data_IF_351601082311
#
_entry.id   IF_351601082311
#
_cell.length_a   1.000
_cell.length_b   1.000
_cell.length_c   1.000
_cell.angle_alpha   90.00
_cell.angle_beta   90.00
_cell.angle_gamma   90.00
#
_symmetry.space_group_name_H-M   'P 1'
#
loop_
_entity.id
_entity.type
_entity.pdbx_description
1 polymer ?
#
# COMPACT_ATOMS: atom_id res chain seq x y z
N UNK A 1 -9.01 -17.33 18.37
CA UNK A 1 -10.11 -16.57 17.74
C UNK A 1 -9.49 -16.22 16.20
N UNK A 2 -10.95 -16.23 15.51
CA UNK A 2 -10.79 -15.71 14.16
C UNK A 2 -12.43 -14.52 13.71
N UNK A 3 -11.79 -13.54 13.53
CA UNK A 3 -12.72 -12.78 13.02
C UNK A 3 -13.09 -12.13 11.42
N UNK A 4 -14.06 -12.07 10.91
CA UNK A 4 -14.03 -11.90 9.38
C UNK A 4 -15.02 -10.43 9.60
N UNK A 5 -14.23 -9.44 8.82
CA UNK A 5 -15.16 -8.06 8.66
C UNK A 5 -15.19 -7.72 6.80
N UNK A 6 -16.01 -7.31 6.48
CA UNK A 6 -16.20 -6.31 5.22
C UNK A 6 -17.10 -5.08 5.46
N UNK A 7 -16.52 -4.74 5.14
CA UNK A 7 -16.84 -2.56 5.05
C UNK A 7 -17.02 -2.22 3.63
N UNK A 8 -18.55 -1.96 3.33
CA UNK A 8 -18.61 -1.19 2.36
C UNK A 8 -19.04 0.33 2.30
N UNK A 9 -18.36 1.09 1.82
CA UNK A 9 -18.70 2.71 1.56
C UNK A 9 -18.74 3.01 0.34
N UNK A 10 -20.00 3.41 0.28
CA UNK A 10 -20.54 4.07 -0.40
C UNK A 10 -20.02 5.59 -0.90
N UNK A 11 -19.66 5.95 -1.84
CA UNK A 11 -19.05 7.02 -2.09
C UNK A 11 -19.15 8.30 -3.26
N UNK A 12 -19.87 9.31 -2.89
CA UNK A 12 -20.92 10.21 -4.04
C UNK A 12 -19.56 11.52 -4.05
N UNK A 13 -19.17 11.80 -5.33
CA UNK A 13 -18.15 12.77 -5.33
C UNK A 13 -18.70 14.07 -6.59
N UNK A 14 -18.93 15.00 -6.22
CA UNK A 14 -19.56 15.75 -7.22
C UNK A 14 -18.38 16.61 -7.47
N UNK A 15 -17.96 17.27 -8.66
CA UNK A 15 -16.26 17.24 -9.12
C UNK A 15 -16.90 18.68 -9.87
N UNK A 16 -16.74 19.84 -10.36
CA UNK A 16 -17.21 21.24 -10.48
C UNK A 16 -15.78 21.91 -11.26
N UNK A 17 -15.58 21.99 -12.31
CA UNK A 17 -14.23 22.67 -12.23
C UNK A 17 -14.38 23.48 -13.77
N UNK A 18 -14.16 24.66 -13.91
CA UNK A 18 -13.53 25.47 -14.66
C UNK A 18 -12.23 25.82 -15.36
N UNK A 19 -11.48 24.45 -15.80
CA UNK A 19 -10.63 24.65 -16.55
C UNK A 19 -10.33 24.67 -18.04
N UNK A 20 -9.19 25.40 -19.13
CA UNK A 20 -8.73 25.64 -19.90
C UNK A 20 -9.79 26.08 -20.97
N UNK A 21 -10.80 26.57 -20.63
CA UNK A 21 -12.30 27.04 -21.12
C UNK A 21 -13.25 25.45 -21.18
N UNK A 22 -12.83 24.22 -20.20
CA UNK A 22 -13.54 23.61 -20.10
C UNK A 22 -14.38 23.52 -19.06
N UNK A 23 -15.79 23.94 -19.17
CA UNK A 23 -16.23 23.58 -18.07
C UNK A 23 -16.99 21.82 -17.59
N UNK A 24 -16.76 21.40 -16.42
CA UNK A 24 -16.52 20.29 -16.04
C UNK A 24 -17.59 20.11 -15.12
N UNK A 25 -18.83 19.58 -15.12
CA UNK A 25 -19.48 19.41 -14.13
C UNK A 25 -20.20 17.79 -14.18
N UNK A 26 -19.44 16.69 -13.15
CA UNK A 26 -19.42 15.50 -13.08
C UNK A 26 -19.91 14.68 -11.98
N UNK A 27 -20.54 13.57 -11.20
CA UNK A 27 -20.73 13.35 -10.14
C UNK A 27 -20.45 11.64 -10.56
N UNK A 28 -20.03 10.99 -9.42
CA UNK A 28 -19.60 9.87 -9.61
C UNK A 28 -19.99 9.20 -8.06
N UNK A 29 -20.43 8.40 -8.62
CA UNK A 29 -20.66 7.28 -7.26
C UNK A 29 -19.83 6.21 -7.14
N UNK A 30 -19.25 5.82 -6.05
CA UNK A 30 -18.71 4.37 -6.54
C UNK A 30 -18.98 3.73 -5.12
N UNK A 31 -18.40 2.64 -4.67
CA UNK A 31 -18.33 1.94 -3.45
C UNK A 31 -16.92 1.23 -3.07
N UNK A 32 -16.26 1.38 -1.85
CA UNK A 32 -15.08 0.84 -2.18
C UNK A 32 -15.43 -0.03 -1.02
N UNK A 33 -14.67 -0.79 -1.18
CA UNK A 33 -14.48 -2.54 -0.24
C UNK A 33 -13.29 -2.30 0.22
N UNK A 34 -13.29 -2.98 1.55
CA UNK A 34 -12.11 -3.13 2.14
C UNK A 34 -12.60 -4.37 3.12
N UNK A 35 -12.50 -5.82 2.80
CA UNK A 35 -12.22 -6.83 3.39
C UNK A 35 -11.27 -7.02 4.89
N UNK A 36 -11.65 -6.91 5.81
CA UNK A 36 -10.17 -7.68 7.16
C UNK A 36 -10.72 -8.85 7.48
N UNK A 37 -9.73 -9.58 8.21
CA UNK A 37 -9.63 -10.87 8.85
C UNK A 37 -8.56 -10.60 9.82
N UNK A 38 -9.06 -10.86 11.34
CA UNK A 38 -8.03 -10.80 12.53
C UNK A 38 -8.40 -12.50 13.05
N UNK A 39 -7.03 -13.43 12.63
CA UNK A 39 -6.74 -14.37 13.65
C UNK A 39 -6.01 -14.33 14.63
N UNK A 40 -6.16 -14.83 15.54
CA UNK A 40 -5.53 -15.16 16.97
C UNK A 40 -5.24 -16.24 17.30
N UNK A 41 -4.11 -16.83 17.98
CA UNK A 41 -4.11 -17.48 18.66
C UNK A 41 -3.30 -18.16 19.81
N UNK A 42 -3.46 -18.75 21.26
CA UNK A 42 -2.99 -18.67 22.37
C UNK A 42 -2.38 -20.25 22.43
N UNK A 43 -0.96 -20.07 22.14
CA UNK A 43 -0.37 -21.86 22.18
C UNK A 43 -0.14 -21.88 23.53
N UNK A 44 -0.03 -20.63 24.70
CA UNK A 44 0.11 -20.89 25.87
C UNK A 44 -0.18 -19.31 26.50
N UNK A 45 -0.06 -19.16 27.59
CA UNK A 45 -0.01 -17.72 28.43
C UNK A 45 0.44 -16.60 28.35
N UNK A 46 1.67 -17.54 27.57
CA UNK A 46 3.14 -16.60 27.37
C UNK A 46 3.84 -16.49 25.45
N UNK A 47 2.71 -17.24 25.10
CA UNK A 47 3.02 -17.26 23.58
C UNK A 47 1.64 -17.16 22.72
N UNK A 48 1.67 -16.56 21.46
CA UNK A 48 0.76 -16.13 20.86
C UNK A 48 1.28 -15.94 19.79
N UNK A 49 0.54 -16.43 18.47
CA UNK A 49 0.43 -15.38 16.71
C UNK A 49 -0.92 -15.01 16.63
N UNK A 50 -0.69 -13.95 15.81
CA UNK A 50 -2.06 -12.80 15.46
C UNK A 50 -1.65 -12.81 14.24
N UNK A 51 -2.42 -12.72 13.25
CA UNK A 51 -2.37 -12.41 12.02
C UNK A 51 -3.59 -11.63 11.49
N UNK A 52 -3.54 -10.69 10.36
CA UNK A 52 -4.15 -9.77 9.96
C UNK A 52 -4.49 -9.28 8.38
N UNK A 53 -4.89 -9.74 7.80
CA UNK A 53 -5.01 -9.68 6.70
C UNK A 53 -6.17 -8.05 6.93
N UNK A 54 -5.98 -7.23 5.70
CA UNK A 54 -6.53 -5.82 5.46
C UNK A 54 -6.77 -5.75 4.16
N UNK A 55 -7.73 -5.36 3.34
CA UNK A 55 -7.84 -4.99 1.43
C UNK A 55 -8.36 -3.70 1.89
N UNK A 56 -7.98 -2.77 1.00
CA UNK A 56 -8.47 -1.24 0.67
C UNK A 56 -8.36 -0.82 -0.62
N UNK A 57 -10.04 -0.65 -1.21
CA UNK A 57 -9.82 0.44 -2.42
C UNK A 57 -9.82 1.79 -2.12
N UNK A 58 -8.82 2.32 -3.00
CA UNK A 58 -8.35 3.87 -3.30
C UNK A 58 -8.78 3.95 -4.87
N UNK A 59 -10.03 5.43 -4.54
CA UNK A 59 -10.31 5.81 -5.97
C UNK A 59 -8.97 6.46 -6.36
N UNK A 60 -9.48 6.82 -7.92
CA UNK A 60 -8.44 7.52 -8.82
C UNK A 60 -8.87 9.24 -8.44
N UNK A 61 -7.91 10.25 -8.41
CA UNK A 61 -8.49 11.52 -8.33
C UNK A 61 -9.48 11.77 -9.15
N UNK A 62 -10.09 12.63 -9.25
CA UNK A 62 -11.41 13.28 -10.49
C UNK A 62 -10.27 13.85 -11.51
N UNK A 63 -9.73 14.59 -11.02
CA UNK A 63 -8.52 15.96 -12.25
C UNK A 63 -8.08 14.42 -13.05
N UNK A 64 -7.33 13.45 -12.03
CA UNK A 64 -6.86 12.12 -13.23
C UNK A 64 -7.59 11.28 -13.85
N UNK A 65 -9.41 12.18 -13.83
CA UNK A 65 -9.66 10.87 -14.71
C UNK A 65 -10.47 11.41 -15.84
N UNK A 66 -10.23 13.50 -15.59
CA UNK A 66 -10.84 14.19 -16.75
C UNK A 66 -10.10 13.66 -18.29
N UNK A 67 -10.75 13.77 -18.91
CA UNK A 67 -10.28 13.48 -20.29
C UNK A 67 -10.44 15.23 -21.09
N UNK A 68 -8.72 15.92 -19.89
CA UNK A 68 -8.84 17.62 -20.04
C UNK A 68 -7.30 17.07 -20.28
N UNK A 69 -6.52 18.07 -21.70
CA UNK A 69 -5.20 17.92 -22.29
C UNK A 69 -4.65 19.32 -21.82
N UNK A 70 -4.14 19.77 -20.93
CA UNK A 70 -2.79 20.65 -20.49
C UNK A 70 -2.15 21.02 -21.84
N UNK A 71 -1.73 21.63 -22.92
CA UNK A 71 -1.13 21.55 -23.68
C UNK A 71 -0.26 23.53 -23.65
N UNK A 72 -0.48 24.20 -22.42
CA UNK A 72 -0.49 25.74 -22.21
C UNK A 72 1.10 25.88 -22.24
N UNK A 73 2.15 24.31 -21.68
CA UNK A 73 3.42 24.22 -22.22
C UNK A 73 3.89 23.09 -23.02
N UNK A 74 4.18 23.33 -24.79
CA UNK A 74 4.22 22.36 -25.76
C UNK A 74 4.88 21.18 -25.47
N UNK A 75 6.37 21.56 -24.35
CA UNK A 75 7.12 20.97 -24.28
C UNK A 75 6.88 19.76 -23.06
N UNK A 76 5.72 19.82 -22.11
CA UNK A 76 5.39 19.57 -20.56
C UNK A 76 3.78 19.14 -20.65
N UNK A 77 3.58 18.56 -21.99
CA UNK A 77 1.91 18.07 -21.97
C UNK A 77 1.39 17.12 -20.52
N UNK A 78 0.29 17.36 -20.51
CA UNK A 78 -0.15 17.04 -19.20
C UNK A 78 -1.96 16.20 -19.97
N UNK A 79 -1.91 14.77 -20.01
CA UNK A 79 -3.19 14.54 -19.85
C UNK A 79 -4.22 13.58 -19.01
N UNK A 80 -5.76 13.67 -18.55
CA UNK A 80 -5.92 12.69 -17.39
C UNK A 80 -6.52 11.19 -18.73
N UNK A 81 -6.70 10.67 -17.72
CA UNK A 81 -6.97 9.09 -18.18
C UNK A 81 -8.45 8.86 -17.49
N UNK A 82 -9.21 8.30 -18.57
CA UNK A 82 -10.90 8.55 -17.83
C UNK A 82 -11.25 6.89 -17.65
N UNK A 83 -9.98 6.05 -18.22
CA UNK A 83 -10.11 4.65 -18.00
C UNK A 83 -9.56 3.82 -17.02
N UNK A 84 -8.90 4.80 -15.83
CA UNK A 84 -8.54 4.83 -14.59
C UNK A 84 -8.98 4.09 -13.98
N UNK A 85 -8.47 2.75 -13.64
CA UNK A 85 -9.24 1.80 -12.37
C UNK A 85 -9.26 1.97 -10.88
N UNK A 86 -9.87 1.72 -10.13
CA UNK A 86 -9.61 1.93 -8.47
C UNK A 86 -8.36 1.38 -8.31
N UNK A 87 -7.51 1.45 -7.65
CA UNK A 87 -6.16 0.99 -6.89
C UNK A 87 -7.12 -0.06 -5.58
N UNK A 88 -6.54 -1.46 -5.51
CA UNK A 88 -6.97 -2.24 -4.34
C UNK A 88 -5.88 -2.60 -3.72
N UNK A 89 -5.25 -1.77 -2.90
CA UNK A 89 -3.81 -2.45 -1.47
C UNK A 89 -4.38 -3.57 -0.61
N UNK A 90 -3.18 -4.61 -0.73
CA UNK A 90 -3.86 -5.99 0.09
C UNK A 90 -2.34 -5.92 0.85
N UNK A 91 -2.97 -6.02 2.27
CA UNK A 91 -1.54 -6.10 3.48
C UNK A 91 -1.75 -7.27 4.17
N UNK A 92 -0.95 -8.27 4.96
CA UNK A 92 -0.76 -9.60 5.79
C UNK A 92 0.24 -9.03 6.99
N UNK A 93 -0.31 -9.08 7.90
CA UNK A 93 0.54 -8.95 9.20
C UNK A 93 0.54 -10.15 10.02
N UNK A 94 1.43 -10.52 10.24
CA UNK A 94 1.56 -11.75 11.50
C UNK A 94 2.81 -11.37 11.99
N UNK A 95 2.34 -11.58 13.77
CA UNK A 95 3.06 -11.26 14.46
C UNK A 95 2.96 -13.22 15.25
N UNK A 96 4.28 -13.07 16.03
CA UNK A 96 4.37 -14.36 16.72
C UNK A 96 5.34 -13.73 18.11
N UNK A 97 4.95 -14.51 19.13
CA UNK A 97 5.89 -13.83 20.38
C UNK A 97 5.75 -15.22 21.90
N UNK A 98 7.04 -15.28 21.97
CA UNK A 98 6.73 -16.19 23.31
C UNK A 98 7.96 -15.98 24.29
N UNK A 99 7.60 -15.98 25.43
CA UNK A 99 8.50 -15.83 26.67
C UNK A 99 7.85 -16.87 27.87
N UNK A 100 9.22 -16.72 28.01
CA UNK A 100 9.53 -18.47 29.09
C UNK A 100 10.35 -17.57 30.42
N UNK A 101 9.94 -17.90 31.52
CA UNK A 101 10.04 -16.99 32.75
C UNK A 101 11.95 -18.03 33.08
N UNK A 102 12.08 -19.09 32.62
CA UNK A 102 13.20 -19.71 33.05
C UNK A 102 14.29 -18.36 32.18
N UNK A 103 15.20 -18.09 33.31
CA UNK A 103 16.17 -17.29 31.86
C UNK A 103 15.47 -15.83 31.39
N UNK A 104 14.35 -15.49 32.06
CA UNK A 104 14.02 -14.45 31.17
C UNK A 104 14.11 -14.39 29.27
N UNK A 105 14.00 -15.68 28.70
CA UNK A 105 13.79 -16.52 27.66
C UNK A 105 13.07 -15.29 26.83
N UNK A 106 12.86 -14.44 25.93
CA UNK A 106 11.63 -13.80 25.15
C UNK A 106 12.19 -13.68 23.79
N UNK A 107 11.71 -13.97 22.72
CA UNK A 107 11.54 -13.81 21.21
C UNK A 107 10.34 -13.29 20.54
N UNK A 108 10.24 -12.34 19.60
CA UNK A 108 9.17 -12.33 18.79
C UNK A 108 9.60 -12.37 17.67
N UNK A 109 8.81 -12.35 16.44
CA UNK A 109 8.81 -12.75 14.97
C UNK A 109 7.90 -11.82 14.74
N UNK A 110 8.03 -10.66 13.41
CA UNK A 110 6.96 -9.77 12.88
C UNK A 110 7.31 -9.54 11.57
N UNK A 111 6.34 -9.66 10.67
CA UNK A 111 6.47 -9.58 9.19
C UNK A 111 4.91 -9.00 8.53
N UNK A 112 5.18 -8.00 7.90
CA UNK A 112 4.02 -7.11 7.28
C UNK A 112 4.60 -7.31 5.45
N UNK A 113 3.63 -8.07 4.88
CA UNK A 113 3.60 -7.91 3.01
C UNK A 113 2.77 -7.21 2.78
N UNK A 114 2.62 -6.24 1.90
CA UNK A 114 1.51 -5.61 1.08
C UNK A 114 1.94 -5.16 -0.43
N UNK A 115 0.90 -5.94 -0.94
CA UNK A 115 0.64 -5.29 -2.60
C UNK A 115 -0.04 -4.64 -2.70
N UNK A 116 0.33 -3.93 -4.29
CA UNK A 116 -1.11 -2.97 -4.62
C UNK A 116 -1.13 -3.08 -6.17
N UNK A 117 -2.62 -3.66 -6.44
CA UNK A 117 -3.15 -4.06 -7.55
C UNK A 117 -3.60 -2.79 -8.50
N UNK A 118 -3.62 -2.54 -9.55
CA UNK A 118 -3.92 -1.51 -10.19
C UNK A 118 -3.85 -0.01 -9.55
N UNK A 119 -2.12 -0.10 -9.42
CA UNK A 119 -1.68 1.10 -8.52
C UNK A 119 -1.55 2.45 -10.03
N UNK A 120 -1.65 3.62 -9.14
CA UNK A 120 -1.85 4.59 -10.24
C UNK A 120 -0.17 5.33 -10.46
N UNK A 121 0.05 5.18 -11.72
CA UNK A 121 1.69 5.94 -12.16
C UNK A 121 1.61 6.84 -12.79
N UNK A 122 2.41 7.75 -13.27
CA UNK A 122 2.56 8.78 -14.41
C UNK A 122 3.33 7.80 -15.35
N UNK A 123 2.75 7.82 -16.59
CA UNK A 123 3.22 6.92 -17.70
C UNK A 123 3.35 8.33 -18.16
N UNK A 124 5.42 8.59 -19.15
CA UNK A 124 5.92 9.77 -19.29
C UNK A 124 6.49 9.47 -20.99
N UNK A 125 5.40 9.60 -21.73
CA UNK A 125 6.04 9.37 -23.05
C UNK A 125 6.62 10.51 -23.61
N UNK A 126 7.88 10.44 -24.66
CA UNK A 126 8.73 11.40 -25.21
C UNK A 126 8.30 11.31 -26.36
N UNK A 127 8.45 12.67 -27.04
CA UNK A 127 8.38 13.11 -28.62
C UNK A 127 9.99 12.79 -28.76
N UNK A 128 10.63 12.68 -29.72
CA UNK A 128 12.28 12.50 -30.10
C UNK A 128 12.52 13.78 -30.90
N UNK A 129 11.13 14.38 -31.98
CA UNK A 129 11.38 15.14 -32.74
C UNK A 129 11.18 16.69 -32.38
N UNK A 130 10.32 16.73 -31.05
CA UNK A 130 10.02 17.73 -30.58
C UNK A 130 10.38 18.40 -29.49
N UNK A 131 11.35 17.28 -29.19
CA UNK A 131 11.64 16.82 -27.52
C UNK A 131 10.77 16.62 -26.16
N UNK A 132 9.52 17.04 -26.64
CA UNK A 132 8.03 17.29 -25.85
C UNK A 132 8.48 15.88 -24.99
N UNK A 133 7.39 16.09 -23.87
CA UNK A 133 7.25 14.91 -22.81
C UNK A 133 5.67 14.87 -22.80
N UNK A 134 4.91 13.49 -23.08
CA UNK A 134 3.62 13.55 -22.29
C UNK A 134 3.49 12.98 -21.07
N UNK A 135 2.98 13.11 -20.27
CA UNK A 135 2.52 12.43 -18.77
C UNK A 135 1.18 12.39 -18.57
N UNK A 136 0.66 11.05 -18.77
CA UNK A 136 -0.71 10.37 -18.12
C UNK A 136 -0.70 9.39 -17.05
N UNK A 137 -1.64 9.39 -16.17
CA UNK A 137 -1.80 8.48 -15.25
C UNK A 137 -2.15 7.19 -15.98
N UNK A 138 -1.56 6.70 -15.30
CA UNK A 138 -2.09 5.22 -15.85
C UNK A 138 -1.71 3.80 -14.54
N UNK A 139 -3.08 2.79 -14.95
CA UNK A 139 -2.72 1.58 -13.93
C UNK A 139 -1.50 0.94 -14.07
N UNK A 140 -0.71 0.34 -13.02
CA UNK A 140 0.50 -0.14 -12.95
C UNK A 140 0.19 -1.67 -11.76
N UNK A 141 0.80 -2.45 -12.29
CA UNK A 141 0.61 -3.88 -11.08
C UNK A 141 2.28 -4.43 -10.58
N UNK A 142 2.60 -4.88 -9.84
CA UNK A 142 4.12 -5.14 -9.45
C UNK A 142 4.32 -4.69 -8.07
N UNK A 143 3.65 -3.37 -7.55
CA UNK A 143 4.06 -2.95 -6.68
C UNK A 143 4.12 -3.84 -5.18
N UNK A 144 5.12 -3.95 -4.96
CA UNK A 144 4.65 -4.24 -3.14
C UNK A 144 5.92 -4.15 -2.31
N UNK A 145 5.84 -4.53 -0.95
CA UNK A 145 6.76 -4.45 -0.13
C UNK A 145 6.64 -5.30 1.06
N UNK A 146 7.54 -5.91 1.32
CA UNK A 146 8.09 -6.67 2.51
C UNK A 146 8.36 -6.28 4.10
N UNK A 147 8.43 -6.68 4.87
CA UNK A 147 8.97 -6.52 5.83
C UNK A 147 9.38 -7.66 7.29
N UNK A 148 10.05 -8.36 7.75
CA UNK A 148 10.31 -9.03 8.71
C UNK A 148 11.30 -8.20 9.39
N UNK A 149 10.89 -8.59 10.82
CA UNK A 149 11.80 -8.33 12.17
C UNK A 149 11.65 -9.44 13.21
N UNK A 150 12.23 -9.11 14.02
CA UNK A 150 12.44 -10.03 14.84
C UNK A 150 13.56 -9.55 16.40
N UNK A 151 13.21 -9.85 17.59
CA UNK A 151 13.58 -9.83 18.80
C UNK A 151 13.74 -10.89 19.35
N UNK A 152 15.03 -11.28 20.20
CA UNK A 152 15.45 -11.88 21.04
C UNK A 152 16.13 -11.17 22.39
N UNK A 153 16.05 -11.92 23.59
CA UNK A 153 16.06 -11.73 24.89
C UNK A 153 16.50 -12.90 25.75
N UNK A 154 17.72 -12.89 26.29
CA UNK A 154 17.99 -13.99 27.30
C UNK A 154 19.06 -13.27 28.32
N UNK A 155 18.67 -14.34 30.14
CA UNK A 155 19.42 -14.00 30.25
C UNK A 155 20.35 -15.22 30.63
N UNK A 156 21.86 -15.11 30.52
CA UNK A 156 22.83 -16.36 30.83
C UNK A 156 22.60 -16.90 31.85
N UNK A 157 22.63 -16.35 33.13
CA UNK A 157 22.83 -16.63 34.29
C UNK A 157 21.56 -16.34 35.23
N UNK A 158 21.31 -17.17 35.99
CA UNK A 158 20.52 -17.42 37.06
C UNK A 158 19.80 -16.12 37.80
N UNK A 159 20.84 -15.24 38.10
CA UNK A 159 20.67 -13.99 38.73
C UNK A 159 20.43 -13.18 38.29
N UNK A 160 20.69 -13.05 36.59
CA UNK A 160 19.79 -11.93 35.49
C UNK A 160 21.11 -10.95 35.24
N UNK A 161 22.16 -10.99 35.85
CA UNK A 161 23.06 -10.14 35.53
C UNK A 161 23.74 -9.97 34.21
N UNK A 162 23.62 -11.00 33.57
CA UNK A 162 24.27 -11.09 32.38
C UNK A 162 23.17 -11.39 31.22
N UNK A 163 22.53 -10.04 30.43
CA UNK A 163 21.49 -9.83 29.38
C UNK A 163 21.98 -9.86 27.88
N UNK A 164 21.65 -10.96 27.26
CA UNK A 164 21.78 -10.41 25.32
C UNK A 164 20.57 -10.40 24.90
N UNK A 165 20.43 -9.27 24.49
CA UNK A 165 19.06 -8.70 23.32
C UNK A 165 19.99 -8.18 22.27
N UNK A 166 19.22 -9.37 21.64
CA UNK A 166 19.49 -8.54 19.69
C UNK A 166 17.90 -8.40 18.79
N UNK A 167 18.53 -7.89 17.88
CA UNK A 167 17.50 -7.74 16.78
C UNK A 167 17.52 -7.64 15.50
N UNK A 168 16.79 -8.40 14.74
CA UNK A 168 16.99 -8.04 13.07
C UNK A 168 15.75 -7.20 12.44
N UNK A 169 15.91 -6.19 11.42
CA UNK A 169 14.82 -6.18 10.49
C UNK A 169 15.61 -5.91 9.54
N UNK A 170 14.49 -6.37 8.39
CA UNK A 170 14.66 -6.95 6.79
C UNK A 170 13.62 -6.05 5.94
N UNK A 171 13.81 -5.04 5.60
CA UNK A 171 12.59 -4.55 4.53
C UNK A 171 13.09 -4.68 2.97
N UNK A 172 12.07 -5.10 2.22
CA UNK A 172 12.28 -5.08 0.63
C UNK A 172 11.08 -4.31 0.13
N UNK A 173 11.64 -3.87 -0.51
CA UNK A 173 10.16 -2.74 -1.35
C UNK A 173 10.43 -2.88 -3.29
N UNK A 174 9.51 -3.62 -3.83
CA UNK A 174 9.45 -3.02 -4.92
C UNK A 174 8.11 -2.23 -5.68
N UNK A 175 8.86 -1.18 -6.55
CA UNK A 175 8.24 -0.13 -6.55
C UNK A 175 8.31 -0.37 -8.85
N UNK A 176 7.41 -0.18 -9.32
CA UNK A 176 6.95 -0.02 -10.67
C UNK A 176 6.82 0.50 -11.51
N UNK A 177 7.57 1.66 -12.32
CA UNK A 177 7.15 2.62 -12.90
C UNK A 177 6.51 2.48 -14.17
N UNK A 178 6.39 3.75 -14.90
CA UNK A 178 6.47 3.45 -17.06
C UNK A 178 7.71 4.45 -16.64
N UNK A 179 8.11 4.18 -17.93
CA UNK A 179 9.24 5.08 -18.35
C UNK A 179 8.95 4.55 -20.02
N UNK A 180 8.72 5.28 -20.96
CA UNK A 180 8.72 5.04 -22.30
C UNK A 180 9.69 5.86 -22.84
N UNK A 181 10.81 5.09 -23.88
CA UNK A 181 11.48 6.07 -24.49
C UNK A 181 11.24 5.63 -25.62
N UNK A 182 10.77 6.19 -26.49
CA UNK A 182 10.41 5.94 -28.00
C UNK A 182 12.11 6.23 -28.71
#
# INVERSE_FOLDING_TARGET
NLSFGVMMQPQRTKFVQDYLGVHTDTVRNVVNFSPTLDFRYKFSKMSRLRINYRGTTSQPSMTDLLNIRDDSDPLNITEGNPGLKPSFTQSVRADYGNFTQSHNLGYAIFGNFSTTSNSISNKVTYNEETGGRVTRPENINGNWNAFVGGFFNCSIDSAGVWNVNTSLDLSYNNYMSYLDVD
#
